data_IF_355298497610
#
_entry.id   IF_355298497610
#
_cell.length_a   1.000
_cell.length_b   1.000
_cell.length_c   1.000
_cell.angle_alpha   90.00
_cell.angle_beta   90.00
_cell.angle_gamma   90.00
#
_symmetry.space_group_name_H-M   'P 1'
#
loop_
_entity.id
_entity.type
_entity.pdbx_description
1 polymer ?
#
# COMPACT_ATOMS: atom_id res chain seq x y z
N UNK A 1 -0.12 -8.07 -20.33
CA UNK A 1 -1.00 -6.47 -20.23
C UNK A 1 -1.62 -6.05 -21.39
N UNK A 2 -2.20 -5.56 -21.87
CA UNK A 2 -3.02 -4.29 -22.38
C UNK A 2 -3.82 -3.45 -22.21
N UNK A 3 -3.30 -2.33 -21.85
CA UNK A 3 -4.10 -1.07 -21.81
C UNK A 3 -5.54 -1.23 -22.43
N UNK A 4 -6.68 -0.74 -21.94
CA UNK A 4 -8.18 -0.03 -22.01
C UNK A 4 -8.10 0.86 -23.47
N UNK A 5 -6.94 1.41 -23.25
CA UNK A 5 -6.75 2.35 -24.68
C UNK A 5 -6.22 1.00 -26.08
N UNK A 6 -5.67 0.34 -25.79
CA UNK A 6 -5.11 -1.04 -26.62
C UNK A 6 -5.85 -1.95 -26.80
N UNK A 7 -6.94 -2.22 -26.42
CA UNK A 7 -7.87 -3.09 -26.53
C UNK A 7 -9.14 -2.04 -27.36
N UNK A 8 -9.37 -0.77 -27.17
CA UNK A 8 -10.52 0.40 -27.77
C UNK A 8 -9.57 0.75 -28.87
N UNK A 9 -8.81 0.51 -29.20
CA UNK A 9 -7.86 0.98 -30.60
C UNK A 9 -7.47 0.01 -31.66
N UNK A 10 -6.83 -1.52 -30.36
CA UNK A 10 -7.52 -2.51 -31.42
C UNK A 10 -8.89 -2.95 -31.91
N UNK A 11 -9.84 -3.05 -31.35
CA UNK A 11 -11.22 -3.00 -31.55
C UNK A 11 -11.95 -2.04 -32.94
N UNK A 12 -10.61 -0.86 -32.92
CA UNK A 12 -11.71 0.28 -34.16
C UNK A 12 -11.06 -0.60 -35.33
N UNK A 13 -9.43 -1.44 -35.01
CA UNK A 13 -8.96 -1.71 -35.83
C UNK A 13 -9.58 -3.16 -36.57
N UNK A 14 -10.62 -4.05 -35.51
CA UNK A 14 -10.88 -5.76 -36.31
C UNK A 14 -12.27 -5.73 -35.38
N UNK A 15 -12.84 -6.54 -36.14
CA UNK A 15 -14.21 -7.04 -35.56
C UNK A 15 -14.30 -7.83 -34.36
N UNK A 16 -13.60 -9.10 -34.55
CA UNK A 16 -13.28 -10.06 -33.54
C UNK A 16 -12.97 -9.68 -32.32
N UNK A 17 -11.84 -8.47 -32.17
CA UNK A 17 -11.27 -8.02 -30.92
C UNK A 17 -12.55 -6.97 -29.74
N UNK A 18 -13.59 -6.32 -30.61
CA UNK A 18 -14.33 -6.16 -30.15
C UNK A 18 -15.59 -6.87 -29.27
N UNK A 19 -15.37 -7.98 -29.59
CA UNK A 19 -16.23 -9.12 -28.97
C UNK A 19 -15.34 -10.21 -27.93
N UNK A 20 -14.09 -10.37 -27.96
CA UNK A 20 -13.14 -10.87 -27.02
C UNK A 20 -13.21 -9.64 -25.78
N UNK A 21 -12.99 -8.76 -25.96
CA UNK A 21 -12.62 -8.14 -24.87
C UNK A 21 -13.31 -8.17 -24.07
N UNK A 22 -14.77 -8.10 -24.31
CA UNK A 22 -15.88 -8.60 -23.04
C UNK A 22 -15.56 -9.90 -22.41
N UNK A 23 -15.05 -10.28 -22.70
CA UNK A 23 -14.70 -11.75 -21.60
C UNK A 23 -12.77 -11.82 -21.25
N UNK A 24 -12.63 -10.66 -21.01
CA UNK A 24 -11.50 -10.45 -20.63
C UNK A 24 -11.91 -10.51 -18.87
N UNK A 25 -11.23 -11.51 -18.18
CA UNK A 25 -11.59 -11.24 -16.27
C UNK A 25 -10.59 -10.09 -15.54
N UNK A 26 -9.54 -9.22 -16.88
CA UNK A 26 -8.60 -8.19 -15.92
C UNK A 26 -8.94 -6.34 -16.41
N UNK A 27 -9.58 -6.21 -16.09
CA UNK A 27 -10.07 -4.43 -16.22
C UNK A 27 -9.02 -3.96 -15.66
N UNK A 28 -8.22 -2.86 -16.18
CA UNK A 28 -7.90 -1.55 -16.05
C UNK A 28 -8.18 -0.12 -16.72
N UNK A 29 -8.17 0.72 -16.47
CA UNK A 29 -9.57 1.51 -15.89
C UNK A 29 -8.02 2.47 -15.15
N UNK A 30 -7.62 3.71 -16.10
CA UNK A 30 -6.55 4.38 -15.61
C UNK A 30 -6.51 6.01 -16.69
N UNK A 31 -6.03 7.25 -15.95
CA UNK A 31 -7.11 8.61 -16.21
C UNK A 31 -6.09 8.96 -17.51
N UNK A 32 -4.77 8.81 -17.82
CA UNK A 32 -3.93 8.82 -18.97
C UNK A 32 -4.05 8.46 -20.04
N UNK A 33 -4.80 7.23 -20.16
CA UNK A 33 -5.59 6.43 -21.17
C UNK A 33 -6.64 6.86 -21.99
N UNK A 34 -7.78 7.46 -20.50
CA UNK A 34 -9.08 6.92 -21.11
C UNK A 34 -10.25 8.06 -21.11
N UNK A 35 -9.35 9.37 -21.37
CA UNK A 35 -9.52 11.05 -22.03
C UNK A 35 -10.24 10.86 -23.33
N UNK A 36 -11.87 10.88 -23.22
CA UNK A 36 -12.67 11.28 -25.04
C UNK A 36 -13.01 12.48 -24.44
N UNK A 37 -13.01 13.11 -25.94
CA UNK A 37 -13.82 14.15 -25.74
C UNK A 37 -15.03 14.35 -26.11
N UNK A 38 -15.98 13.14 -25.71
CA UNK A 38 -17.46 13.44 -25.85
C UNK A 38 -18.07 12.78 -24.60
N UNK A 39 -16.74 12.13 -23.74
CA UNK A 39 -17.44 11.02 -22.77
C UNK A 39 -16.64 10.98 -21.01
N UNK A 40 -17.45 11.38 -20.01
CA UNK A 40 -16.41 11.75 -19.16
C UNK A 40 -16.22 10.01 -18.94
N UNK A 41 -14.51 10.26 -18.13
CA UNK A 41 -14.27 9.36 -17.22
C UNK A 41 -15.18 8.12 -16.55
N UNK A 42 -15.98 8.52 -16.17
CA UNK A 42 -17.05 7.82 -15.07
C UNK A 42 -17.80 7.14 -16.09
N UNK A 43 -18.29 7.64 -17.16
CA UNK A 43 -19.23 7.18 -18.19
C UNK A 43 -18.61 5.92 -19.26
N UNK A 44 -17.43 6.45 -19.25
CA UNK A 44 -16.27 5.02 -19.82
C UNK A 44 -16.30 3.78 -19.02
N UNK A 45 -16.03 3.70 -17.48
CA UNK A 45 -15.84 3.27 -16.80
C UNK A 45 -17.05 2.63 -16.73
N UNK A 46 -18.05 3.34 -16.49
CA UNK A 46 -19.36 2.65 -16.30
C UNK A 46 -19.64 1.50 -17.13
N UNK A 47 -19.73 1.83 -18.75
CA UNK A 47 -20.56 1.25 -19.63
C UNK A 47 -19.32 0.19 -20.10
N UNK A 48 -18.31 0.17 -19.64
CA UNK A 48 -17.07 -0.89 -19.87
C UNK A 48 -17.53 -1.94 -19.01
N UNK A 49 -17.54 -1.37 -17.53
CA UNK A 49 -17.51 -2.56 -16.38
C UNK A 49 -19.15 -3.12 -16.84
N UNK A 50 -20.08 -2.69 -17.10
CA UNK A 50 -21.45 -3.31 -17.39
C UNK A 50 -21.12 -3.90 -18.76
N UNK A 51 -20.19 -3.36 -19.43
CA UNK A 51 -20.54 -4.15 -21.35
C UNK A 51 -19.30 -5.91 -20.84
N UNK A 52 -18.80 -6.07 -20.13
CA UNK A 52 -17.91 -6.87 -19.44
C UNK A 52 -18.79 -7.98 -19.49
N UNK A 53 -18.74 -9.52 -19.58
CA UNK A 53 -19.44 -10.61 -19.53
C UNK A 53 -18.40 -11.58 -18.83
N UNK A 54 -17.05 -11.30 -18.59
CA UNK A 54 -16.57 -12.54 -17.89
C UNK A 54 -17.80 -13.30 -16.79
N UNK A 55 -17.39 -14.38 -16.97
CA UNK A 55 -17.76 -14.74 -15.92
C UNK A 55 -17.31 -14.64 -14.48
N UNK A 56 -16.38 -14.54 -14.19
CA UNK A 56 -15.90 -14.14 -12.52
C UNK A 56 -14.51 -12.52 -13.51
N UNK A 57 -14.62 -11.83 -12.42
CA UNK A 57 -13.31 -10.62 -12.63
C UNK A 57 -12.21 -10.94 -11.68
N UNK A 58 -11.07 -11.06 -12.28
CA UNK A 58 -9.70 -11.13 -11.76
C UNK A 58 -9.01 -10.43 -11.12
N UNK A 59 -9.30 -9.10 -11.56
CA UNK A 59 -8.82 -7.62 -11.27
C UNK A 59 -9.21 -6.73 -11.45
N UNK A 60 -9.16 -5.78 -10.86
CA UNK A 60 -9.69 -4.72 -11.28
C UNK A 60 -8.66 -3.48 -10.68
N UNK A 61 -8.15 -2.51 -12.22
CA UNK A 61 -7.43 -1.21 -11.26
C UNK A 61 -8.28 0.17 -11.79
N UNK A 62 -8.52 0.73 -11.10
CA UNK A 62 -9.06 2.18 -11.04
C UNK A 62 -7.72 2.99 -10.65
N UNK A 63 -7.64 3.88 -11.70
CA UNK A 63 -6.80 5.09 -11.75
C UNK A 63 -7.87 6.13 -12.12
N UNK A 64 -8.23 7.04 -11.27
CA UNK A 64 -8.92 8.29 -11.59
C UNK A 64 -8.41 9.75 -11.32
N UNK A 65 -8.74 10.85 -11.42
CA UNK A 65 -8.01 12.14 -10.58
C UNK A 65 -9.30 12.69 -9.88
N UNK A 66 -8.95 12.78 -8.76
CA UNK A 66 -9.99 13.50 -7.49
C UNK A 66 -10.81 14.36 -8.10
N UNK A 67 -12.39 14.13 -7.89
CA UNK A 67 -13.67 15.37 -8.20
C UNK A 67 -13.75 14.49 -9.86
N UNK A 68 -13.36 14.07 -10.87
CA UNK A 68 -13.46 13.38 -11.94
C UNK A 68 -14.77 12.05 -11.75
N UNK A 69 -14.49 11.21 -11.00
CA UNK A 69 -15.11 10.47 -10.61
C UNK A 69 -16.71 10.72 -8.80
N UNK A 70 -17.41 10.51 -8.48
CA UNK A 70 -18.14 10.64 -7.40
C UNK A 70 -17.87 9.33 -6.38
N UNK A 71 -17.70 9.44 -5.33
CA UNK A 71 -17.31 8.54 -4.63
C UNK A 71 -18.49 7.18 -4.53
N UNK A 72 -19.83 7.15 -4.69
CA UNK A 72 -20.60 6.61 -4.84
C UNK A 72 -20.51 5.72 -6.35
N UNK A 73 -20.14 6.61 -7.13
CA UNK A 73 -19.69 6.08 -8.27
C UNK A 73 -18.86 4.51 -8.58
N UNK A 74 -17.42 4.97 -7.42
CA UNK A 74 -16.33 4.15 -7.63
C UNK A 74 -16.70 3.14 -6.76
N UNK A 75 -17.82 3.56 -5.42
CA UNK A 75 -18.29 2.52 -4.65
C UNK A 75 -18.83 1.12 -5.58
N UNK A 76 -19.77 1.93 -6.21
CA UNK A 76 -20.71 0.76 -7.22
C UNK A 76 -20.05 -0.14 -7.91
N UNK A 77 -18.81 0.63 -8.60
CA UNK A 77 -18.01 0.06 -9.61
C UNK A 77 -17.40 -1.00 -8.73
N UNK A 78 -17.05 -0.85 -7.65
CA UNK A 78 -15.87 -1.65 -6.59
C UNK A 78 -17.09 -3.47 -6.37
N UNK A 79 -18.26 -2.69 -5.73
CA UNK A 79 -19.40 -3.83 -5.51
C UNK A 79 -19.76 -4.18 -6.58
N UNK A 80 -19.61 -4.09 -7.81
CA UNK A 80 -19.77 -4.98 -9.11
C UNK A 80 -18.53 -5.76 -9.19
N UNK A 81 -17.55 -5.49 -9.04
CA UNK A 81 -16.53 -6.19 -8.70
C UNK A 81 -16.41 -7.25 -7.72
N UNK A 82 -17.05 -7.32 -6.81
CA UNK A 82 -17.24 -7.89 -5.79
C UNK A 82 -18.00 -8.91 -5.59
N UNK A 83 -19.19 -8.62 -6.64
CA UNK A 83 -20.17 -9.68 -6.94
C UNK A 83 -19.88 -10.00 -8.07
N UNK A 84 -18.67 -9.89 -8.55
CA UNK A 84 -17.83 -10.65 -9.60
C UNK A 84 -16.74 -11.80 -9.15
N UNK A 85 -17.10 -11.82 -7.79
CA UNK A 85 -15.52 -12.49 -7.19
C UNK A 85 -14.23 -11.94 -7.46
N UNK A 86 -13.98 -10.69 -7.47
CA UNK A 86 -12.47 -10.17 -7.89
C UNK A 86 -11.52 -10.62 -6.53
N UNK A 87 -10.10 -11.07 -7.09
CA UNK A 87 -8.99 -11.48 -6.09
C UNK A 87 -8.12 -10.34 -6.02
N UNK A 88 -7.69 -9.32 -7.11
CA UNK A 88 -7.15 -8.15 -7.12
C UNK A 88 -7.60 -6.38 -7.56
N UNK A 89 -7.38 -6.04 -6.63
CA UNK A 89 -8.21 -4.42 -6.57
C UNK A 89 -7.01 -3.51 -6.51
N UNK A 90 -6.63 -2.86 -7.15
CA UNK A 90 -5.98 -1.39 -7.40
C UNK A 90 -6.96 -0.51 -7.72
N UNK A 91 -6.67 0.82 -6.48
CA UNK A 91 -7.02 1.73 -6.29
C UNK A 91 -5.96 3.05 -5.95
N UNK A 92 -5.89 3.75 -7.37
CA UNK A 92 -4.95 5.10 -7.58
C UNK A 92 -6.01 6.24 -7.62
N UNK A 93 -6.21 7.22 -6.93
CA UNK A 93 -6.48 8.45 -6.64
C UNK A 93 -5.09 9.69 -6.88
N UNK A 94 -5.24 10.35 -8.14
CA UNK A 94 -4.59 11.29 -7.80
C UNK A 94 -4.89 12.52 -7.11
N UNK A 95 -4.41 13.25 -7.09
CA UNK A 95 -4.96 14.55 -6.37
C UNK A 95 -4.16 16.06 -5.99
N UNK A 96 -4.41 16.97 -6.09
CA UNK A 96 -3.89 18.28 -5.88
C UNK A 96 -4.56 18.61 -4.78
N UNK A 97 -5.74 18.26 -4.60
CA UNK A 97 -6.54 18.94 -3.53
C UNK A 97 -7.78 17.84 -2.67
N UNK A 98 -7.02 17.21 -1.45
CA UNK A 98 -7.83 16.52 -0.66
C UNK A 98 -7.77 15.16 -1.21
N UNK A 99 -8.18 14.25 -0.12
CA UNK A 99 -7.98 12.46 -0.20
C UNK A 99 -9.82 12.10 -0.54
N UNK A 100 -9.56 11.10 -0.91
CA UNK A 100 -10.58 9.96 -1.24
C UNK A 100 -10.62 8.78 -0.55
N UNK A 101 -11.97 9.27 0.27
CA UNK A 101 -11.94 7.67 1.29
C UNK A 101 -12.63 6.96 0.59
N UNK A 102 -11.69 5.54 0.84
CA UNK A 102 -12.33 4.55 0.65
C UNK A 102 -13.51 3.81 1.17
N UNK A 103 -14.67 3.46 0.36
CA UNK A 103 -15.72 2.79 1.07
C UNK A 103 -16.06 2.03 2.21
N UNK A 104 -16.05 2.44 2.77
CA UNK A 104 -16.11 1.45 4.20
C UNK A 104 -16.65 0.25 4.18
N UNK A 105 -17.74 -0.07 3.67
CA UNK A 105 -18.77 -1.02 3.23
C UNK A 105 -17.81 -2.02 2.75
N UNK A 106 -16.78 -1.46 2.22
CA UNK A 106 -16.04 -2.61 1.18
C UNK A 106 -14.35 -2.77 1.30
N UNK A 107 -14.66 -2.70 2.87
CA UNK A 107 -13.73 -3.91 3.62
C UNK A 107 -13.89 -5.07 4.01
N UNK A 108 -15.12 -5.57 3.32
CA UNK A 108 -15.72 -6.98 3.78
C UNK A 108 -15.66 -7.79 2.75
N UNK A 109 -14.49 -8.30 1.61
CA UNK A 109 -14.92 -9.16 0.57
C UNK A 109 -14.14 -10.31 1.25
N UNK A 110 -14.56 -11.77 0.44
CA UNK A 110 -13.53 -12.93 1.12
C UNK A 110 -13.28 -13.31 -0.28
N UNK A 111 -13.29 -12.76 -1.20
CA UNK A 111 -12.62 -13.20 -2.49
C UNK A 111 -11.42 -12.38 -2.89
N UNK A 112 -11.73 -11.12 -2.42
CA UNK A 112 -9.88 -10.05 -2.25
C UNK A 112 -8.42 -11.02 -1.76
N UNK A 113 -7.86 -11.19 -2.32
CA UNK A 113 -6.32 -11.64 -2.09
C UNK A 113 -5.41 -10.95 -2.52
N UNK A 114 -5.44 -9.73 -2.95
CA UNK A 114 -4.59 -8.48 -3.37
C UNK A 114 -5.11 -7.30 -3.02
N UNK A 115 -4.98 -6.27 -2.20
CA UNK A 115 -5.39 -4.95 -2.37
C UNK A 115 -4.32 -4.31 -2.00
N UNK A 116 -4.32 -3.10 -3.64
CA UNK A 116 -3.52 -1.94 -3.52
C UNK A 116 -3.91 -0.74 -3.39
N UNK A 117 -3.67 0.09 -2.20
CA UNK A 117 -4.42 1.55 -2.48
C UNK A 117 -3.38 2.33 -2.59
N UNK A 118 -3.40 3.78 -3.32
CA UNK A 118 -2.37 4.20 -3.30
C UNK A 118 -2.70 5.84 -4.01
N UNK A 119 -1.76 6.44 -3.68
CA UNK A 119 -2.19 8.42 -3.64
C UNK A 119 -3.51 8.72 -3.10
N UNK A 120 -3.20 9.60 -2.30
CA UNK A 120 -4.73 10.17 -1.71
C UNK A 120 -5.78 9.47 -1.63
N UNK A 121 -5.28 8.27 -1.35
CA UNK A 121 -6.60 7.20 -0.57
C UNK A 121 -6.85 7.58 0.84
N UNK A 122 -7.76 7.86 1.47
CA UNK A 122 -8.18 8.20 2.96
C UNK A 122 -8.66 6.90 3.71
N UNK A 123 -7.66 6.06 4.10
CA UNK A 123 -7.62 4.83 5.20
C UNK A 123 -8.83 5.95 6.45
N UNK A 124 -10.12 5.11 6.44
CA UNK A 124 -10.38 5.62 7.22
C UNK A 124 -11.44 4.40 7.92
N UNK A 125 -10.71 3.48 8.49
CA UNK A 125 -11.70 2.25 8.93
C UNK A 125 -12.02 2.15 10.51
N UNK A 126 -12.99 2.41 11.12
CA UNK A 126 -13.83 2.83 12.21
C UNK A 126 -13.69 1.44 13.24
N UNK A 127 -13.60 0.32 12.18
CA UNK A 127 -13.74 -1.03 13.15
C UNK A 127 -13.23 -1.92 12.00
N UNK A 128 -12.38 -3.06 12.97
CA UNK A 128 -11.61 -4.44 12.35
C UNK A 128 -12.53 -4.65 10.68
N UNK A 129 -11.93 -4.47 9.88
CA UNK A 129 -12.45 -4.95 8.41
C UNK A 129 -12.27 -6.81 8.83
N UNK A 130 -12.95 -6.80 7.44
CA UNK A 130 -12.64 -8.27 7.33
C UNK A 130 -12.59 -8.79 5.88
N UNK A 131 -11.11 -9.14 5.69
CA UNK A 131 -10.23 -9.47 4.70
C UNK A 131 -10.09 -10.43 4.69
N UNK A 132 -10.56 -11.79 5.06
CA UNK A 132 -10.26 -12.69 5.22
C UNK A 132 -9.19 -13.56 4.27
N UNK A 133 -9.35 -13.41 2.96
CA UNK A 133 -8.64 -14.18 1.78
C UNK A 133 -7.28 -13.42 1.67
N UNK A 134 -7.37 -12.09 1.94
CA UNK A 134 -6.21 -11.19 2.06
C UNK A 134 -4.70 -11.80 2.16
N UNK A 135 -4.21 -11.69 1.26
CA UNK A 135 -2.41 -12.30 1.61
C UNK A 135 -1.77 -11.07 1.12
N UNK A 136 -1.85 -10.64 0.07
CA UNK A 136 -1.19 -9.22 -0.31
C UNK A 136 -2.18 -7.66 -0.30
N UNK A 137 -0.98 -6.75 0.85
CA UNK A 137 -1.60 -5.39 1.02
C UNK A 137 -0.72 -4.59 0.38
N UNK A 138 -0.95 -3.48 -0.35
CA UNK A 138 0.22 -2.78 -0.59
C UNK A 138 -0.71 -1.23 -0.31
N UNK A 139 0.25 -0.55 0.41
CA UNK A 139 -0.18 0.74 0.63
C UNK A 139 0.39 2.53 0.48
N UNK A 140 0.68 2.43 -0.89
CA UNK A 140 1.72 3.22 -1.44
C UNK A 140 1.10 4.75 -1.37
N UNK A 141 1.70 5.59 -0.27
CA UNK A 141 1.70 6.98 -0.60
C UNK A 141 -0.24 7.44 -0.24
N UNK A 142 -1.09 6.87 0.93
CA UNK A 142 -2.17 6.72 1.12
C UNK A 142 -2.12 7.35 2.47
N UNK A 143 -3.12 8.33 2.64
CA UNK A 143 -3.62 9.23 3.72
C UNK A 143 -4.31 8.44 4.68
N UNK A 144 -3.94 8.46 6.11
CA UNK A 144 -4.72 7.63 7.22
C UNK A 144 -5.30 8.44 8.52
N UNK A 145 -6.79 8.50 8.52
CA UNK A 145 -7.12 9.40 9.48
C UNK A 145 -6.72 9.66 10.97
N UNK A 146 -6.47 8.19 11.11
CA UNK A 146 -5.79 8.40 12.84
C UNK A 146 -5.46 6.75 12.92
N UNK A 147 -4.58 7.19 13.66
CA UNK A 147 -3.20 5.46 14.37
C UNK A 147 -4.54 4.19 14.24
N UNK A 148 -5.78 4.66 15.09
CA UNK A 148 -6.35 3.53 14.86
C UNK A 148 -7.19 2.56 13.55
N UNK A 149 -7.05 3.63 12.17
CA UNK A 149 -7.46 3.44 10.85
C UNK A 149 -6.28 2.18 10.30
N UNK A 150 -5.47 2.04 10.71
CA UNK A 150 -3.95 1.24 10.37
C UNK A 150 -4.60 0.34 11.32
N UNK A 151 -4.75 0.05 12.56
CA UNK A 151 -4.73 -1.26 13.53
C UNK A 151 -6.07 -2.20 13.20
N UNK A 152 -7.33 -1.12 12.74
CA UNK A 152 -8.32 -1.77 12.33
C UNK A 152 -8.59 -2.33 10.99
N UNK A 153 -7.37 -1.55 10.04
CA UNK A 153 -7.90 -2.32 8.64
C UNK A 153 -6.37 -3.50 8.73
N UNK A 154 -5.53 -3.64 9.29
CA UNK A 154 -4.53 -4.44 9.51
C UNK A 154 -4.76 -6.02 10.36
N UNK A 155 -5.80 -6.15 11.34
CA UNK A 155 -6.56 -6.43 12.10
C UNK A 155 -7.67 -7.34 11.83
N UNK A 156 -8.06 -6.65 10.47
CA UNK A 156 -9.33 -7.36 9.77
C UNK A 156 -9.01 -8.07 9.16
N UNK A 157 -6.98 -8.45 8.46
CA UNK A 157 -6.75 -8.97 7.68
C UNK A 157 -6.09 -10.54 8.18
N UNK A 158 -6.72 -11.31 8.66
CA UNK A 158 -6.00 -12.72 9.52
C UNK A 158 -4.63 -13.46 8.59
N UNK A 159 -5.26 -13.46 7.25
CA UNK A 159 -4.35 -14.50 6.19
C UNK A 159 -3.12 -13.56 5.64
N UNK A 160 -3.04 -12.39 6.14
CA UNK A 160 -2.03 -11.69 5.26
C UNK A 160 -0.31 -12.14 5.43
N UNK A 161 0.15 -12.27 4.20
CA UNK A 161 1.54 -12.27 4.15
C UNK A 161 2.44 -11.39 3.43
N UNK A 162 1.76 -11.05 2.86
CA UNK A 162 2.58 -9.51 2.39
C UNK A 162 2.55 -8.16 2.25
N UNK A 163 3.08 -7.57 3.55
CA UNK A 163 2.57 -5.95 3.16
C UNK A 163 3.91 -5.01 2.79
N UNK A 164 2.96 -4.21 1.95
CA UNK A 164 4.23 -3.07 1.94
C UNK A 164 3.32 -1.71 2.20
N UNK A 165 4.21 -0.64 2.63
CA UNK A 165 3.80 0.58 3.02
C UNK A 165 4.82 1.35 2.48
N UNK A 166 4.22 2.00 1.84
CA UNK A 166 5.07 3.62 1.59
C UNK A 166 4.48 4.65 2.15
N UNK A 167 5.07 5.32 2.77
CA UNK A 167 4.89 6.66 3.50
C UNK A 167 5.78 7.89 3.10
N UNK A 168 4.72 8.99 2.48
CA UNK A 168 5.37 10.17 2.59
C UNK A 168 4.85 11.15 3.52
N UNK A 169 5.41 12.76 3.08
CA UNK A 169 4.99 13.97 3.83
C UNK A 169 3.71 13.83 4.28
N UNK A 170 3.47 13.18 5.50
CA UNK A 170 1.86 12.79 5.61
C UNK A 170 1.80 13.29 7.20
N UNK A 171 1.20 13.63 7.92
CA UNK A 171 1.26 14.15 9.38
C UNK A 171 0.72 13.71 10.25
N UNK A 172 -0.86 12.75 9.83
CA UNK A 172 -1.54 12.38 11.04
C UNK A 172 -1.67 11.20 11.91
N UNK A 173 -0.38 10.46 11.44
CA UNK A 173 -0.41 9.05 12.46
C UNK A 173 1.06 9.34 12.84
N UNK A 174 1.12 9.30 13.98
CA UNK A 174 2.27 8.84 14.91
C UNK A 174 2.81 7.93 15.13
N UNK A 175 1.79 6.33 15.11
CA UNK A 175 2.77 5.46 15.55
C UNK A 175 1.57 4.63 14.68
N UNK A 176 2.71 4.28 13.57
CA UNK A 176 1.94 2.86 12.77
C UNK A 176 2.64 1.58 13.51
N UNK A 177 1.44 1.28 13.62
CA UNK A 177 1.07 -0.47 14.70
C UNK A 177 0.99 -1.65 13.69
N UNK A 178 1.90 -2.12 13.51
CA UNK A 178 1.79 -3.57 12.82
C UNK A 178 1.53 -4.59 13.58
N UNK A 179 0.37 -5.07 13.84
CA UNK A 179 -0.17 -6.42 14.96
C UNK A 179 -0.69 -7.45 13.88
N UNK A 180 0.16 -8.45 12.88
CA UNK A 180 -0.20 -9.05 11.96
C UNK A 180 0.59 -10.79 12.39
N UNK A 181 -0.23 -11.46 13.01
CA UNK A 181 0.42 -12.60 12.93
C UNK A 181 0.89 -13.52 11.67
N UNK A 182 0.31 -13.36 10.68
CA UNK A 182 0.13 -14.54 9.60
C UNK A 182 1.42 -13.59 8.55
N UNK A 183 2.08 -12.15 9.02
CA UNK A 183 2.71 -11.93 8.15
C UNK A 183 4.11 -11.89 7.68
N UNK A 184 4.72 -12.33 6.88
CA UNK A 184 5.64 -13.22 6.50
C UNK A 184 6.78 -12.18 5.74
N UNK A 185 6.55 -11.27 4.74
CA UNK A 185 7.09 -10.29 4.34
C UNK A 185 6.59 -8.80 4.59
N UNK A 186 7.77 -8.02 5.25
CA UNK A 186 7.28 -6.40 5.54
C UNK A 186 8.27 -5.98 4.94
N UNK A 187 7.67 -4.95 3.98
CA UNK A 187 8.54 -3.75 2.97
C UNK A 187 7.71 -2.42 3.68
N UNK A 188 8.63 -1.65 4.44
CA UNK A 188 8.66 -0.41 4.27
C UNK A 188 9.13 0.80 3.82
N UNK A 189 8.77 1.56 3.06
CA UNK A 189 9.41 2.48 2.03
C UNK A 189 8.97 4.08 2.98
N UNK A 190 9.78 4.97 3.48
CA UNK A 190 9.71 5.45 4.08
C UNK A 190 10.71 7.14 4.58
N UNK A 191 10.26 7.71 2.99
CA UNK A 191 10.74 8.71 2.84
C UNK A 191 10.44 10.40 3.39
N UNK A 192 10.10 9.79 4.49
CA UNK A 192 9.53 11.23 5.27
C UNK A 192 10.29 12.32 6.09
N UNK A 193 10.40 13.42 5.92
CA UNK A 193 11.59 14.35 6.02
C UNK A 193 10.84 15.63 7.27
N UNK A 194 9.73 15.57 7.39
CA UNK A 194 9.07 16.36 8.13
C UNK A 194 9.50 16.13 9.70
N UNK A 195 9.30 17.02 10.41
CA UNK A 195 9.54 17.22 11.85
C UNK A 195 8.62 16.44 12.62
N UNK A 196 7.27 16.15 12.19
CA UNK A 196 6.74 14.96 13.07
C UNK A 196 6.62 13.75 12.88
N UNK A 197 7.09 13.36 14.17
CA UNK A 197 7.60 12.36 14.58
C UNK A 197 6.75 10.64 14.75
N UNK A 198 7.36 9.95 13.61
CA UNK A 198 6.77 8.64 13.47
C UNK A 198 7.44 7.73 13.72
N UNK A 199 6.75 6.83 14.58
CA UNK A 199 7.46 5.79 14.97
C UNK A 199 6.69 4.32 14.28
N UNK A 200 7.67 3.40 14.22
CA UNK A 200 6.96 1.62 13.80
C UNK A 200 6.63 0.86 14.99
N UNK A 201 5.75 0.02 15.64
CA UNK A 201 5.99 -1.21 16.69
C UNK A 201 5.18 -2.10 15.39
N UNK A 202 6.34 -2.93 15.76
CA UNK A 202 5.93 -4.58 14.62
C UNK A 202 5.87 -5.54 15.74
N UNK A 203 4.73 -6.27 15.45
CA UNK A 203 4.59 -7.56 16.23
C UNK A 203 4.03 -8.50 15.43
N UNK A 204 4.91 -9.34 15.03
CA UNK A 204 4.19 -10.26 13.62
C UNK A 204 5.32 -11.66 13.44
N UNK A 205 4.72 -12.24 14.63
CA UNK A 205 5.65 -13.86 14.88
C UNK A 205 5.90 -14.39 13.82
N UNK A 206 5.38 -14.77 12.58
CA UNK A 206 5.34 -15.12 11.57
C UNK A 206 6.96 -14.83 10.37
N UNK A 207 6.89 -13.24 10.82
CA UNK A 207 8.07 -12.54 9.84
C UNK A 207 8.99 -12.75 9.29
N UNK A 208 9.36 -13.39 8.25
CA UNK A 208 10.82 -13.88 7.49
C UNK A 208 11.67 -12.73 6.96
N UNK A 209 11.06 -11.95 6.66
CA UNK A 209 11.66 -10.50 5.49
C UNK A 209 11.30 -9.57 5.96
N UNK A 210 12.33 -8.65 6.35
CA UNK A 210 12.01 -7.42 6.53
C UNK A 210 12.70 -6.39 5.84
N UNK A 211 11.85 -5.53 4.70
CA UNK A 211 12.64 -4.70 4.18
C UNK A 211 12.00 -3.52 4.67
N UNK A 212 13.67 -2.11 5.18
CA UNK A 212 13.41 -0.78 5.40
C UNK A 212 14.14 -0.11 5.21
N UNK A 213 13.65 0.95 3.83
CA UNK A 213 14.13 2.39 2.83
C UNK A 213 13.54 3.09 3.26
N UNK A 214 14.60 4.03 3.56
CA UNK A 214 14.63 5.51 4.04
C UNK A 214 14.75 5.37 5.90
N UNK A 215 13.43 5.79 6.54
CA UNK A 215 13.88 6.39 8.02
C UNK A 215 14.52 7.68 7.93
N UNK A 216 14.37 9.03 7.28
CA UNK A 216 15.10 10.22 7.63
C UNK A 216 15.00 10.46 9.04
N UNK A 217 13.78 10.76 9.23
CA UNK A 217 13.21 11.43 10.61
C UNK A 217 12.39 10.75 11.41
N UNK A 218 13.21 9.44 11.54
CA UNK A 218 12.01 8.17 12.18
C UNK A 218 12.96 8.30 14.11
N UNK A 219 11.78 8.60 14.68
CA UNK A 219 12.16 8.84 16.16
C UNK A 219 12.13 6.90 16.52
N UNK A 220 11.37 6.28 16.43
CA UNK A 220 11.65 5.10 17.12
C UNK A 220 11.06 3.72 16.32
N UNK A 221 11.86 2.57 15.76
CA UNK A 221 11.09 1.29 15.37
C UNK A 221 11.31 0.54 16.08
N UNK A 222 10.40 0.18 16.94
CA UNK A 222 10.63 -1.17 17.61
C UNK A 222 9.77 -2.87 17.40
N UNK A 223 10.85 -3.90 17.09
CA UNK A 223 10.34 -4.95 16.83
C UNK A 223 10.15 -5.64 18.23
N UNK A 224 8.90 -5.60 18.27
CA UNK A 224 8.42 -6.46 19.55
C UNK A 224 8.48 -7.64 19.70
N UNK A 225 8.43 -8.67 18.47
CA UNK A 225 7.93 -9.99 18.20
C UNK A 225 8.41 -10.11 16.69
N UNK A 226 9.06 -10.50 16.28
CA UNK A 226 9.70 -11.47 15.02
C UNK A 226 10.51 -12.74 15.13
N UNK A 227 10.69 -13.62 16.09
CA UNK A 227 10.99 -14.61 16.07
C UNK A 227 11.67 -15.61 15.14
N UNK A 228 11.14 -15.44 13.78
CA UNK A 228 11.31 -16.26 12.66
C UNK A 228 11.73 -15.06 11.37
N UNK A 229 12.45 -14.14 12.07
CA UNK A 229 13.14 -13.39 11.10
C UNK A 229 14.42 -14.04 10.56
N UNK A 230 14.41 -14.28 9.17
CA UNK A 230 15.95 -14.88 8.71
C UNK A 230 16.31 -13.92 7.96
N UNK A 231 15.83 -12.94 7.54
CA UNK A 231 16.39 -11.78 6.52
C UNK A 231 15.93 -10.13 6.64
N UNK A 232 16.88 -9.19 6.94
CA UNK A 232 16.68 -7.85 7.42
C UNK A 232 17.49 -7.19 6.25
N UNK A 233 16.29 -6.23 5.37
CA UNK A 233 17.21 -4.95 4.60
C UNK A 233 17.45 -3.66 5.08
N UNK A 234 18.20 -2.89 5.55
CA UNK A 234 18.07 -1.35 5.87
C UNK A 234 18.76 -0.54 5.59
N UNK A 235 18.48 0.34 4.63
CA UNK A 235 19.03 1.27 3.51
C UNK A 235 18.56 2.60 3.94
N UNK A 236 19.29 3.93 3.33
CA UNK A 236 18.91 4.97 3.39
C UNK A 236 18.27 5.62 4.44
N UNK A 237 18.71 5.24 6.02
CA UNK A 237 18.60 5.56 7.37
C UNK A 237 19.17 6.65 8.12
N UNK A 238 18.95 7.92 8.19
CA UNK A 238 19.55 9.12 8.48
C UNK A 238 19.22 8.90 10.18
N UNK A 239 20.15 9.68 10.88
CA UNK A 239 19.77 10.19 12.29
C UNK A 239 19.18 8.85 13.87
N UNK A 240 20.22 8.21 13.91
CA UNK A 240 19.97 7.25 15.09
C UNK A 240 19.12 5.76 14.41
N UNK A 241 19.80 4.81 14.24
CA UNK A 241 19.00 3.39 13.86
C UNK A 241 18.79 2.96 15.43
N UNK A 242 17.64 3.40 15.88
CA UNK A 242 17.43 3.18 17.29
C UNK A 242 18.10 1.76 17.63
N UNK A 243 19.12 2.15 18.89
CA UNK A 243 19.61 0.96 19.43
C UNK A 243 18.84 -0.49 19.44
N UNK A 244 17.95 -0.04 19.65
CA UNK A 244 16.34 -1.57 19.81
C UNK A 244 15.89 -2.25 18.57
N UNK A 245 16.35 -1.28 17.93
CA UNK A 245 16.21 -1.98 16.51
C UNK A 245 17.44 -2.56 15.92
N UNK A 246 18.92 -2.17 15.90
CA UNK A 246 19.94 -2.95 16.03
C UNK A 246 20.16 -4.49 16.55
N UNK A 247 19.42 -4.19 18.10
CA UNK A 247 19.51 -5.06 18.84
C UNK A 247 18.16 -6.22 18.09
N UNK A 248 17.38 -6.04 18.47
CA UNK A 248 16.11 -6.87 17.60
C UNK A 248 16.55 -7.84 16.47
N UNK A 249 17.58 -7.31 15.96
CA UNK A 249 18.33 -7.51 14.52
C UNK A 249 19.42 -8.53 14.55
N UNK A 250 20.08 -8.73 15.75
CA UNK A 250 21.29 -9.16 16.02
C UNK A 250 21.09 -10.73 15.89
N UNK A 251 20.17 -10.97 15.50
CA UNK A 251 19.77 -12.84 15.64
C UNK A 251 19.52 -13.09 14.27
N UNK A 252 19.05 -12.63 13.45
CA UNK A 252 18.92 -12.83 11.99
C UNK A 252 19.99 -13.12 10.90
N UNK A 253 19.80 -13.96 9.98
CA UNK A 253 20.72 -14.80 9.72
C UNK A 253 21.42 -14.53 8.16
N UNK A 254 20.71 -12.86 7.43
CA UNK A 254 21.05 -12.48 6.90
C UNK A 254 20.75 -10.39 7.09
N UNK A 255 22.03 -10.09 6.94
CA UNK A 255 21.50 -8.40 7.17
C UNK A 255 22.17 -8.02 6.58
N UNK A 256 21.55 -7.06 5.54
CA UNK A 256 21.98 -5.77 4.96
C UNK A 256 21.26 -4.53 5.46
N UNK A 257 22.86 -3.84 5.49
CA UNK A 257 22.67 -2.11 6.25
C UNK A 257 23.64 -1.53 5.39
N UNK A 258 22.75 -0.60 4.77
CA UNK A 258 22.97 0.64 3.66
C UNK A 258 22.92 1.81 4.37
N UNK A 259 23.48 2.80 4.95
CA UNK A 259 23.36 3.78 5.71
C UNK A 259 23.99 4.84 5.31
N UNK A 260 23.19 6.07 5.24
CA UNK A 260 23.85 7.69 4.71
C UNK A 260 24.48 7.64 6.46
N UNK A 261 25.56 8.51 5.35
CA UNK A 261 26.89 8.71 6.23
C UNK A 261 26.49 9.84 7.56
N UNK A 262 26.62 8.97 9.02
CA UNK A 262 26.43 9.11 10.24
C UNK A 262 26.45 10.62 10.30
N UNK A 263 25.62 11.30 11.08
CA UNK A 263 25.80 12.33 12.08
C UNK A 263 26.51 11.51 13.50
N UNK A 264 26.77 10.36 13.34
CA UNK A 264 27.13 9.94 14.51
C UNK A 264 27.24 11.05 15.55
N UNK A 265 26.71 11.49 16.32
CA UNK A 265 26.73 12.29 17.67
C UNK A 265 27.31 11.01 18.65
N UNK A 266 28.45 10.74 18.91
CA UNK A 266 29.22 9.65 20.12
C UNK A 266 28.51 11.04 20.66
N UNK A 267 28.00 10.71 21.98
CA UNK A 267 28.09 11.10 23.15
C UNK A 267 29.38 10.25 23.74
N UNK A 268 29.90 11.87 23.40
CA UNK A 268 32.08 11.53 24.09
C UNK A 268 31.57 11.84 25.52
N UNK A 269 31.22 10.57 26.02
CA UNK A 269 31.53 10.85 27.74
C UNK A 269 33.43 10.90 27.64
N UNK A 270 33.76 11.82 28.55
CA UNK A 270 34.83 12.13 28.43
C UNK A 270 35.62 11.41 28.80
N UNK A 271 36.50 11.06 27.98
CA UNK A 271 37.80 10.18 28.53
C UNK A 271 38.91 10.67 27.25
N UNK A 272 39.89 11.59 27.92
CA UNK A 272 40.93 12.48 26.71
C UNK A 272 41.56 11.14 26.46
N UNK A 273 41.85 10.66 25.05
CA UNK A 273 42.82 9.68 24.73
C UNK A 273 43.43 10.60 23.29
N UNK A 274 44.00 11.56 23.24
CA UNK A 274 44.65 11.71 21.62
C UNK A 274 45.07 10.61 20.99
N UNK A 275 44.42 10.74 19.56
CA UNK A 275 44.96 9.87 18.60
C UNK A 275 45.65 10.91 17.65
N UNK A 276 46.78 10.74 17.03
CA UNK A 276 47.30 11.84 15.82
C UNK A 276 46.86 10.70 14.43
N UNK A 277 46.12 11.48 13.36
CA UNK A 277 46.00 10.79 12.12
C UNK A 277 46.09 9.23 11.67
#
# INVERSE_FOLDING_TARGET
MLPVKDVVTTSVLSKPWRSLWKLVPTLKFDYENNQSEDETYSEIVCRLLLSNKAPFLESLHLGFRFGECRSVEVGMWIGIAYARHVRDLVLHVESVKGSFIFPTGLYNCETLESLTLRSWVLVDVPSPACLKSLRTLRLENVDYKYDDSVYNLLSGCPNLENLVVYRGNLLEVETFTIAVPSLQRLTIYDDNDGEYCTGYVINAPSLKYLKIDGFKALESCLIENAPELVEATIMNVSKIINEKLLETLTSVKRLSLALSPLELKFSCNNYSGHLLL
#
